data_IF_638348140439
#
_entry.id   IF_638348140439
#
_cell.length_a   1.000
_cell.length_b   1.000
_cell.length_c   1.000
_cell.angle_alpha   90.00
_cell.angle_beta   90.00
_cell.angle_gamma   90.00
#
_symmetry.space_group_name_H-M   'P 1'
#
loop_
_entity.id
_entity.type
_entity.pdbx_description
1 polymer ?
#
# COMPACT_ATOMS: atom_id res chain seq x y z
N UNK A 1 -29.29 1.64 7.08
CA UNK A 1 -28.85 2.09 8.41
C UNK A 1 -27.42 1.30 9.44
N UNK A 2 -26.41 1.87 9.31
CA UNK A 2 -25.62 1.15 10.17
C UNK A 2 -26.00 1.38 12.02
N UNK A 3 -25.66 0.13 12.67
CA UNK A 3 -26.08 -0.21 13.82
C UNK A 3 -25.11 0.54 15.00
N UNK A 4 -23.71 -0.02 14.93
CA UNK A 4 -22.63 1.18 15.80
C UNK A 4 -21.61 2.06 15.20
N UNK A 5 -21.40 2.41 14.18
CA UNK A 5 -20.82 3.23 13.54
C UNK A 5 -22.28 4.72 13.41
N UNK A 6 -21.82 5.77 13.88
CA UNK A 6 -22.14 7.09 13.99
C UNK A 6 -21.96 7.84 13.03
N UNK A 7 -22.93 8.34 11.79
CA UNK A 7 -22.49 8.71 10.28
C UNK A 7 -22.47 10.69 10.69
N UNK A 8 -21.51 11.07 10.88
CA UNK A 8 -21.59 12.70 10.58
C UNK A 8 -22.82 13.45 10.86
N UNK A 9 -23.51 14.13 11.26
CA UNK A 9 -24.73 14.78 10.90
C UNK A 9 -24.72 15.93 9.69
N UNK A 10 -22.96 16.05 9.55
CA UNK A 10 -22.90 17.08 8.54
C UNK A 10 -21.96 16.69 7.60
N UNK A 11 -21.75 16.93 6.70
CA UNK A 11 -21.13 16.50 4.82
C UNK A 11 -22.03 15.42 3.75
N UNK A 12 -21.26 15.11 3.28
CA UNK A 12 -21.86 13.97 1.95
C UNK A 12 -20.71 13.18 1.94
N UNK A 13 -21.09 11.86 0.69
CA UNK A 13 -21.02 11.30 0.50
C UNK A 13 -19.64 11.91 -0.77
N UNK A 14 -18.86 11.00 -1.05
CA UNK A 14 -17.74 11.24 -2.04
C UNK A 14 -18.57 10.04 -3.10
N UNK A 15 -18.35 10.83 -4.43
CA UNK A 15 -19.50 9.20 -5.36
C UNK A 15 -18.70 9.11 -6.52
N UNK A 16 -18.86 8.23 -7.74
CA UNK A 16 -17.86 8.01 -8.54
C UNK A 16 -18.57 7.89 -9.61
N UNK A 17 -18.35 8.62 -10.42
CA UNK A 17 -18.62 8.59 -12.08
C UNK A 17 -18.82 7.58 -12.95
N UNK A 18 -19.24 7.65 -14.07
CA UNK A 18 -19.45 6.64 -15.33
C UNK A 18 -17.62 6.29 -15.36
N UNK A 19 -17.23 7.20 -15.58
CA UNK A 19 -15.97 7.44 -16.03
C UNK A 19 -14.75 7.06 -14.92
N UNK A 20 -15.53 6.18 -13.74
CA UNK A 20 -14.38 5.89 -12.43
C UNK A 20 -13.85 7.15 -11.50
N UNK A 21 -14.21 8.46 -12.19
CA UNK A 21 -13.32 10.03 -11.94
C UNK A 21 -14.51 10.12 -10.58
N UNK A 22 -13.72 10.94 -9.46
CA UNK A 22 -14.81 11.32 -8.26
C UNK A 22 -15.15 12.09 -8.38
N UNK A 23 -16.13 12.38 -7.65
CA UNK A 23 -16.89 13.17 -7.69
C UNK A 23 -16.88 13.89 -6.13
N UNK A 24 -15.91 14.93 -5.85
CA UNK A 24 -15.56 14.74 -4.24
C UNK A 24 -16.26 16.12 -3.76
N UNK A 25 -16.99 16.49 -2.43
CA UNK A 25 -17.65 17.54 -2.29
C UNK A 25 -16.66 18.33 -1.73
N UNK A 26 -16.87 19.83 -1.00
CA UNK A 26 -16.39 20.52 -0.45
C UNK A 26 -16.01 19.91 1.35
N UNK A 27 -17.50 19.39 1.66
CA UNK A 27 -17.12 18.34 2.40
C UNK A 27 -17.28 17.24 2.80
N UNK A 28 -16.72 16.44 2.57
CA UNK A 28 -16.70 14.98 2.50
C UNK A 28 -16.72 14.43 4.03
N UNK A 29 -17.58 13.13 4.28
CA UNK A 29 -17.18 11.86 4.87
C UNK A 29 -16.30 10.75 5.02
N UNK A 30 -15.55 10.97 5.64
CA UNK A 30 -14.25 10.15 5.09
C UNK A 30 -14.43 8.90 6.24
N UNK A 31 -14.69 7.71 6.11
CA UNK A 31 -14.46 6.27 7.37
C UNK A 31 -13.14 6.52 7.72
N UNK A 32 -12.57 6.30 8.55
CA UNK A 32 -11.23 5.70 9.30
C UNK A 32 -11.52 4.86 10.37
N UNK A 33 -10.01 3.94 10.50
CA UNK A 33 -10.44 3.05 11.47
C UNK A 33 -9.17 3.05 12.15
N UNK A 34 -9.17 3.85 13.53
CA UNK A 34 -8.12 4.33 14.25
C UNK A 34 -6.97 2.57 14.64
N UNK A 35 -7.11 1.75 14.65
CA UNK A 35 -6.44 0.74 14.77
C UNK A 35 -5.87 0.29 15.80
N UNK A 36 -4.88 -0.91 15.77
CA UNK A 36 -4.44 -1.39 16.72
C UNK A 36 -3.22 -1.00 17.17
N UNK A 37 -2.61 -1.28 18.37
CA UNK A 37 -1.58 -0.96 18.48
C UNK A 37 -0.83 0.35 18.92
N UNK A 38 -0.01 0.43 18.01
CA UNK A 38 0.44 2.13 17.87
C UNK A 38 -0.53 3.12 17.13
N UNK A 39 -1.83 2.32 16.78
CA UNK A 39 -2.95 3.14 15.84
C UNK A 39 -3.39 4.45 16.76
N UNK A 40 -3.71 4.19 17.99
CA UNK A 40 -4.17 4.79 18.93
C UNK A 40 -3.55 6.09 19.06
N UNK A 41 -2.14 5.75 18.62
CA UNK A 41 -0.87 6.90 19.14
C UNK A 41 -0.97 7.70 17.74
N UNK A 42 -0.72 7.06 16.21
CA UNK A 42 -0.48 7.61 14.84
C UNK A 42 -1.83 8.61 14.89
N UNK A 43 -3.00 7.60 14.52
CA UNK A 43 -4.36 8.24 13.84
C UNK A 43 -4.83 9.22 14.50
N UNK A 44 -5.00 10.01 15.34
CA UNK A 44 -5.22 10.83 16.12
C UNK A 44 -4.21 11.80 15.56
N UNK A 45 -3.37 12.01 15.11
CA UNK A 45 -2.40 12.85 15.07
C UNK A 45 -2.60 13.08 13.54
N UNK A 46 -2.66 11.73 13.32
CA UNK A 46 -2.58 12.12 11.39
C UNK A 46 -3.60 13.12 11.36
N UNK A 47 -5.09 12.62 12.03
CA UNK A 47 -6.56 13.08 11.42
C UNK A 47 -6.32 14.95 11.87
N UNK A 48 -5.23 15.29 13.09
CA UNK A 48 -4.73 16.84 13.31
C UNK A 48 -3.95 17.43 12.19
N UNK A 49 -3.37 16.41 11.80
CA UNK A 49 -2.65 17.15 10.77
C UNK A 49 -3.16 17.09 9.38
N UNK A 50 -3.69 16.69 9.02
CA UNK A 50 -4.54 16.47 7.97
C UNK A 50 -5.83 17.75 7.88
N UNK A 51 -6.69 17.60 8.94
CA UNK A 51 -7.26 19.27 9.04
C UNK A 51 -6.73 20.48 8.86
N UNK A 52 -5.98 20.77 9.74
CA UNK A 52 -4.64 21.90 9.94
C UNK A 52 -4.51 22.04 8.24
N UNK A 53 -3.84 21.10 7.42
CA UNK A 53 -3.57 21.11 6.03
C UNK A 53 -4.87 21.79 4.81
N UNK A 54 -5.67 21.15 5.24
CA UNK A 54 -7.00 21.04 4.59
C UNK A 54 -7.60 22.63 4.73
N UNK A 55 -7.90 23.41 5.92
CA UNK A 55 -8.11 24.53 6.86
C UNK A 55 -7.32 25.54 6.19
N UNK A 56 -5.96 25.29 6.03
CA UNK A 56 -4.65 26.01 5.58
C UNK A 56 -5.03 26.17 4.32
N UNK A 57 -4.90 25.49 3.26
CA UNK A 57 -4.69 25.43 1.88
C UNK A 57 -5.78 25.63 1.63
N UNK A 58 -7.02 25.85 1.73
CA UNK A 58 -8.59 26.21 1.60
C UNK A 58 -9.58 27.34 2.41
N UNK A 59 -8.71 27.87 3.44
CA UNK A 59 -9.30 28.99 4.18
C UNK A 59 -10.54 28.67 4.63
N UNK A 60 -10.59 27.75 5.01
CA UNK A 60 -12.10 27.06 5.95
C UNK A 60 -13.26 26.93 4.25
N UNK A 61 -13.11 27.01 3.59
CA UNK A 61 -14.30 26.51 3.08
C UNK A 61 -13.90 25.43 2.74
N UNK A 62 -13.24 24.00 2.75
CA UNK A 62 -13.14 22.63 2.93
C UNK A 62 -12.78 22.09 4.13
N UNK A 63 -13.65 20.85 4.28
CA UNK A 63 -13.81 20.39 5.57
C UNK A 63 -13.70 18.75 5.40
N UNK A 64 -13.01 17.90 5.97
CA UNK A 64 -13.62 16.41 5.93
C UNK A 64 -14.43 16.51 7.70
N UNK A 65 -14.96 16.05 7.17
CA UNK A 65 -16.36 14.71 8.06
C UNK A 65 -15.78 13.29 8.54
N UNK A 66 -14.60 13.79 9.19
CA UNK A 66 -14.36 11.81 10.16
C UNK A 66 -15.35 11.09 10.14
N UNK A 67 -15.31 9.94 10.21
CA UNK A 67 -16.16 8.74 10.48
C UNK A 67 -15.41 7.66 10.45
N UNK A 68 -16.02 6.91 12.11
CA UNK A 68 -15.10 5.94 12.88
C UNK A 68 -15.54 4.67 12.90
N UNK A 69 -15.12 3.86 12.26
CA UNK A 69 -15.63 2.66 11.76
C UNK A 69 -14.81 1.71 12.41
N UNK A 70 -14.51 0.50 12.69
CA UNK A 70 -14.28 -0.40 13.58
C UNK A 70 -13.62 -1.86 12.83
N UNK A 71 -12.38 -1.72 12.77
CA UNK A 71 -11.78 -3.02 12.72
C UNK A 71 -10.81 -3.44 14.09
N UNK A 72 -10.12 -4.47 14.10
CA UNK A 72 -9.09 -5.18 15.22
C UNK A 72 -10.17 -5.68 16.31
N UNK A 73 -8.69 -5.21 17.36
CA UNK A 73 -9.11 -5.13 18.99
C UNK A 73 -10.22 -4.08 19.55
N UNK A 74 -10.82 -2.79 19.03
CA UNK A 74 -11.91 -1.89 18.93
C UNK A 74 -12.93 -2.33 18.76
N UNK A 75 -13.02 -3.34 17.37
CA UNK A 75 -14.11 -3.99 16.92
C UNK A 75 -15.37 -5.03 17.98
N UNK A 76 -13.93 -5.71 18.56
CA UNK A 76 -14.34 -6.53 19.70
C UNK A 76 -14.87 -6.08 20.96
N UNK A 77 -14.72 -4.84 21.06
CA UNK A 77 -15.10 -4.00 22.24
C UNK A 77 -16.74 -3.89 21.87
N UNK A 78 -16.86 -3.39 20.80
CA UNK A 78 -17.97 -2.57 20.54
C UNK A 78 -18.73 -3.61 19.78
N UNK A 79 -18.49 -4.60 18.69
CA UNK A 79 -19.85 -5.72 18.45
C UNK A 79 -19.40 -7.27 18.82
N UNK A 80 -18.64 -7.58 20.03
CA UNK A 80 -18.47 -8.66 20.80
C UNK A 80 -17.05 -9.24 19.90
N UNK A 81 -16.52 -9.95 21.00
CA UNK A 81 -15.08 -10.62 21.11
C UNK A 81 -14.61 -11.42 19.93
N UNK A 82 -15.81 -11.95 18.99
CA UNK A 82 -14.98 -13.02 17.98
C UNK A 82 -15.46 -11.93 16.66
N UNK A 83 -15.75 -10.21 16.51
CA UNK A 83 -16.33 -9.64 15.73
C UNK A 83 -14.99 -9.05 15.73
N UNK A 84 -13.74 -9.32 14.74
CA UNK A 84 -12.41 -8.44 14.19
C UNK A 84 -12.94 -7.71 12.96
N UNK A 85 -13.70 -8.16 11.72
CA UNK A 85 -13.54 -7.27 11.60
C UNK A 85 -15.26 -7.24 10.66
N UNK A 86 -16.41 -6.33 11.26
CA UNK A 86 -17.46 -6.40 10.95
C UNK A 86 -17.59 -6.01 9.76
N UNK A 87 -19.01 -6.79 9.08
CA UNK A 87 -19.81 -6.18 7.80
C UNK A 87 -19.79 -4.93 8.05
N UNK A 88 -20.48 -4.48 8.82
CA UNK A 88 -20.99 -2.64 8.64
C UNK A 88 -19.65 -2.18 8.37
N UNK A 89 -18.59 -1.98 8.96
CA UNK A 89 -17.08 -1.74 8.40
C UNK A 89 -17.02 -1.78 6.86
N UNK A 90 -17.03 -2.96 6.14
CA UNK A 90 -16.96 -3.37 5.21
C UNK A 90 -18.30 -2.46 4.25
N UNK A 91 -19.26 -2.28 4.62
CA UNK A 91 -20.41 -1.87 3.38
C UNK A 91 -19.98 -0.47 3.71
N UNK A 92 -19.54 0.61 4.77
CA UNK A 92 -19.24 1.95 5.09
C UNK A 92 -18.33 2.32 4.67
N UNK A 93 -16.91 1.24 4.17
CA UNK A 93 -15.88 1.49 3.29
C UNK A 93 -16.23 1.98 1.54
N UNK A 94 -16.96 0.96 1.67
CA UNK A 94 -17.55 0.67 -0.19
C UNK A 94 -18.56 1.57 -0.08
N UNK A 95 -19.62 2.35 0.66
CA UNK A 95 -20.27 3.12 0.43
C UNK A 95 -19.67 4.39 0.66
N UNK A 96 -18.86 5.06 1.07
CA UNK A 96 -18.20 6.05 1.29
C UNK A 96 -16.73 6.38 0.33
N UNK A 97 -16.49 5.03 -0.72
CA UNK A 97 -15.49 5.01 -1.59
C UNK A 97 -13.92 5.06 -1.33
N UNK A 98 -13.65 6.31 -0.11
CA UNK A 98 -12.32 6.78 0.26
C UNK A 98 -12.14 6.56 1.45
N UNK A 99 -11.45 6.04 2.14
CA UNK A 99 -11.43 5.75 3.68
C UNK A 99 -9.75 5.41 4.29
N UNK A 100 -9.64 5.80 5.51
CA UNK A 100 -7.77 5.48 5.61
C UNK A 100 -8.09 5.01 7.08
N UNK A 101 -6.91 4.01 7.05
CA UNK A 101 -6.54 3.20 8.53
C UNK A 101 -5.21 2.81 8.93
N UNK A 102 -5.23 3.02 10.57
CA UNK A 102 -3.92 2.75 11.09
C UNK A 102 -3.61 1.50 10.79
N UNK A 103 -2.81 0.68 11.48
CA UNK A 103 -2.55 -1.11 11.59
C UNK A 103 -3.25 -1.82 11.87
N UNK A 104 -3.47 -2.79 11.93
CA UNK A 104 -4.23 -4.14 12.54
C UNK A 104 -3.38 -5.34 13.10
N UNK A 105 -4.03 -5.72 14.19
CA UNK A 105 -3.54 -6.62 14.70
C UNK A 105 -4.08 -8.19 13.84
N UNK A 106 -2.98 -8.86 13.23
CA UNK A 106 -3.67 -10.18 13.11
C UNK A 106 -3.97 -11.20 14.32
N UNK A 107 -5.15 -11.45 14.42
CA UNK A 107 -5.68 -12.62 15.32
C UNK A 107 -4.39 -13.69 15.49
N UNK A 108 -4.34 -14.02 16.77
CA UNK A 108 -3.60 -15.69 16.91
C UNK A 108 -4.88 -16.66 17.12
N UNK A 109 -5.12 -17.75 16.51
CA UNK A 109 -5.84 -18.39 16.28
C UNK A 109 -7.22 -18.15 15.92
N UNK A 110 -8.17 -18.59 15.50
CA UNK A 110 -9.80 -18.05 15.26
C UNK A 110 -9.78 -18.58 13.59
N UNK A 111 -8.96 -19.01 12.43
CA UNK A 111 -8.94 -19.21 11.21
C UNK A 111 -9.15 -17.52 10.18
N UNK A 112 -8.84 -16.58 11.43
CA UNK A 112 -8.61 -15.42 10.31
C UNK A 112 -6.86 -15.52 10.71
N UNK A 113 -6.78 -15.21 9.19
CA UNK A 113 -5.40 -15.18 8.68
C UNK A 113 -4.85 -13.76 8.44
N UNK A 114 -4.98 -12.69 8.43
CA UNK A 114 -5.02 -11.21 8.52
C UNK A 114 -6.26 -10.75 7.82
N UNK A 115 -6.34 -9.66 9.17
CA UNK A 115 -7.22 -8.48 8.85
C UNK A 115 -7.29 -7.28 7.24
N UNK A 116 -5.93 -7.47 7.15
CA UNK A 116 -5.90 -6.53 6.17
C UNK A 116 -6.42 -7.09 5.26
N UNK A 117 -5.18 -8.91 4.75
CA UNK A 117 -5.97 -9.43 3.94
C UNK A 117 -7.56 -9.94 3.43
N UNK A 118 -8.39 -9.64 4.47
CA UNK A 118 -9.62 -10.26 4.31
C UNK A 118 -10.26 -8.74 3.88
N UNK A 119 -10.08 -7.48 4.21
CA UNK A 119 -10.31 -6.23 3.59
C UNK A 119 -10.11 -6.23 2.20
N UNK A 120 -8.84 -5.95 1.66
CA UNK A 120 -8.40 -6.29 0.17
C UNK A 120 -9.21 -7.21 -0.43
N UNK A 121 -9.50 -8.42 0.17
CA UNK A 121 -10.26 -9.45 -0.82
C UNK A 121 -11.61 -9.33 -0.58
N UNK A 122 -12.60 -8.88 0.60
CA UNK A 122 -13.89 -8.18 0.58
C UNK A 122 -14.02 -7.61 0.11
N UNK A 123 -13.28 -6.21 -0.52
CA UNK A 123 -13.52 -4.70 -1.04
C UNK A 123 -13.00 -4.87 -2.43
N UNK A 124 -12.33 -5.86 -2.94
CA UNK A 124 -11.58 -6.14 -4.68
C UNK A 124 -10.65 -4.90 -4.13
N UNK A 125 -9.63 -5.03 -3.40
CA UNK A 125 -8.28 -3.97 -3.70
C UNK A 125 -7.63 -4.61 -4.27
N UNK A 126 -7.42 -4.93 -5.33
CA UNK A 126 -6.32 -5.37 -5.99
C UNK A 126 -4.89 -4.96 -6.26
N UNK A 127 -5.29 -3.61 -6.19
CA UNK A 127 -3.90 -2.94 -6.17
C UNK A 127 -3.22 -2.22 -4.95
N UNK A 128 -2.27 -2.64 -4.42
CA UNK A 128 -1.61 -2.04 -3.33
C UNK A 128 -0.30 -1.11 -3.56
N UNK A 129 -0.33 -0.01 -3.61
CA UNK A 129 0.08 0.98 -4.25
C UNK A 129 1.30 1.95 -3.29
N UNK A 130 2.59 1.66 -3.55
CA UNK A 130 3.71 1.93 -2.24
C UNK A 130 4.87 3.68 -2.53
N UNK A 131 4.46 4.63 -2.23
CA UNK A 131 5.60 5.22 -2.91
C UNK A 131 6.34 5.54 -2.54
N UNK A 132 7.80 5.53 -3.14
CA UNK A 132 9.17 5.09 -2.22
C UNK A 132 9.85 6.72 -2.57
N UNK A 133 9.77 7.61 -1.47
CA UNK A 133 10.93 8.44 -2.26
C UNK A 133 11.76 8.99 -0.70
N UNK A 134 12.73 9.55 -1.15
CA UNK A 134 13.69 10.09 0.11
C UNK A 134 13.10 11.17 0.38
N UNK A 135 13.27 11.55 1.72
CA UNK A 135 12.93 13.02 2.33
C UNK A 135 14.31 13.74 2.77
N UNK A 136 14.63 15.06 2.50
CA UNK A 136 16.08 15.02 2.74
C UNK A 136 16.27 15.87 4.33
N UNK A 137 17.42 15.20 4.31
CA UNK A 137 17.94 15.55 5.83
C UNK A 137 18.19 13.58 6.61
N UNK A 138 17.11 13.09 6.48
CA UNK A 138 16.51 11.43 6.79
C UNK A 138 18.02 10.86 6.69
N UNK A 139 17.93 9.80 7.88
CA UNK A 139 19.39 9.17 8.44
C UNK A 139 18.67 8.05 6.69
N UNK A 140 19.92 7.56 6.33
CA UNK A 140 19.93 6.58 5.56
C UNK A 140 20.67 5.43 4.95
N UNK A 141 20.96 3.98 5.03
CA UNK A 141 21.67 3.26 5.20
C UNK A 141 22.63 3.07 3.91
N UNK A 142 21.83 3.89 2.57
CA UNK A 142 22.57 4.07 1.48
C UNK A 142 23.14 5.03 1.32
N UNK A 143 24.28 5.73 0.40
CA UNK A 143 25.13 6.89 0.20
C UNK A 143 24.13 8.20 -0.64
N UNK A 144 23.57 7.37 -1.58
CA UNK A 144 22.79 8.61 -2.30
C UNK A 144 20.95 8.13 -2.40
N UNK A 145 20.64 8.41 -1.08
CA UNK A 145 19.03 8.06 -1.21
C UNK A 145 18.29 9.04 -2.05
N UNK A 146 18.44 9.99 -2.11
CA UNK A 146 18.03 10.94 -3.23
C UNK A 146 17.81 10.29 -4.49
N UNK A 147 18.66 9.34 -4.70
CA UNK A 147 18.51 8.51 -6.63
C UNK A 147 17.47 7.48 -6.04
N UNK A 148 16.60 7.00 -4.99
CA UNK A 148 15.92 6.07 -4.74
C UNK A 148 14.08 7.12 -4.93
N UNK A 149 13.34 6.63 -5.99
CA UNK A 149 11.88 7.30 -6.12
C UNK A 149 11.48 6.48 -7.00
N UNK A 150 10.89 5.71 -6.33
CA UNK A 150 9.90 4.82 -7.01
C UNK A 150 8.54 4.68 -6.60
N UNK A 151 7.43 3.72 -7.03
CA UNK A 151 6.25 3.74 -6.94
C UNK A 151 5.83 2.37 -7.31
N UNK A 152 5.64 1.54 -6.13
CA UNK A 152 5.39 0.29 -6.19
C UNK A 152 4.00 -0.29 -6.58
N UNK A 153 3.11 -0.94 -7.12
CA UNK A 153 2.45 -1.34 -7.71
C UNK A 153 2.25 -2.88 -7.36
N UNK A 154 2.10 -3.68 -6.42
CA UNK A 154 1.81 -4.55 -5.65
C UNK A 154 0.69 -5.33 -6.04
N UNK A 155 0.59 -6.33 -6.57
CA UNK A 155 -0.59 -7.07 -6.80
C UNK A 155 -1.34 -7.50 -5.34
N UNK A 156 -2.45 -7.62 -5.17
CA UNK A 156 -2.78 -7.41 -3.76
C UNK A 156 -4.08 -8.62 -3.19
N UNK A 157 -4.85 -9.26 -4.49
CA UNK A 157 -6.04 -10.24 -4.20
C UNK A 157 -5.41 -11.54 -4.65
N UNK A 158 -4.12 -12.42 -5.18
CA UNK A 158 -3.81 -13.24 -5.27
C UNK A 158 -2.42 -13.68 -4.71
N UNK A 159 -1.32 -14.74 -5.49
CA UNK A 159 -0.63 -14.99 -5.28
C UNK A 159 -0.31 -15.94 -3.57
N UNK A 160 0.83 -16.22 -3.17
CA UNK A 160 0.76 -17.31 -1.82
C UNK A 160 -0.93 -16.13 -0.43
N UNK A 161 -0.71 -15.09 -0.59
CA UNK A 161 -1.50 -14.45 -0.25
C UNK A 161 -3.22 -14.86 0.19
N UNK A 162 -3.16 -15.20 -1.38
CA UNK A 162 -4.81 -16.09 -1.40
C UNK A 162 -4.78 -17.23 -0.22
N UNK A 163 -3.80 -17.54 0.81
CA UNK A 163 -3.78 -18.04 2.13
C UNK A 163 -4.29 -19.75 2.10
N UNK A 164 -4.13 -20.23 0.65
CA UNK A 164 -4.71 -21.88 0.29
C UNK A 164 -3.63 -22.44 1.02
N UNK A 165 -3.04 -23.34 2.02
CA UNK A 165 -2.10 -23.81 2.78
C UNK A 165 -2.96 -25.20 3.31
N UNK A 166 -1.59 -26.13 3.34
CA UNK A 166 -2.38 -27.52 3.50
C UNK A 166 -1.23 -27.29 5.19
N UNK A 167 -1.29 -27.91 6.19
CA UNK A 167 -0.39 -27.99 7.59
C UNK A 167 0.01 -29.03 7.34
N UNK A 168 1.13 -29.53 7.55
CA UNK A 168 2.03 -30.81 7.50
C UNK A 168 1.17 -32.16 8.40
N UNK A 169 1.53 -33.12 7.77
CA UNK A 169 0.50 -33.78 8.62
C UNK A 169 -0.78 -34.09 8.51
N UNK A 170 -1.69 -32.85 8.05
CA UNK A 170 -3.36 -33.10 8.30
C UNK A 170 -3.72 -34.08 7.08
N UNK A 171 -4.89 -34.45 7.21
CA UNK A 171 -5.44 -35.67 6.44
C UNK A 171 -5.62 -34.55 4.58
N UNK A 172 -5.78 -33.46 4.96
CA UNK A 172 -5.77 -32.30 3.83
C UNK A 172 -4.94 -32.24 3.32
N UNK A 173 -3.59 -32.10 3.29
CA UNK A 173 -2.34 -32.64 3.21
C UNK A 173 -2.02 -33.88 2.68
N UNK A 174 -2.09 -34.72 2.98
CA UNK A 174 -2.01 -35.95 3.11
C UNK A 174 -2.77 -36.45 1.47
N UNK A 175 -3.76 -35.80 1.33
CA UNK A 175 -4.91 -35.97 0.40
C UNK A 175 -4.34 -35.64 -1.24
N UNK A 176 -4.14 -34.45 -0.61
CA UNK A 176 -3.42 -33.30 -1.60
C UNK A 176 -2.21 -33.69 -2.44
N UNK A 177 -1.35 -34.31 -1.42
CA UNK A 177 -0.35 -34.67 -2.02
C UNK A 177 -0.36 -35.95 -2.63
N UNK A 178 -0.97 -37.15 -2.07
CA UNK A 178 -1.63 -38.13 -2.44
C UNK A 178 -1.93 -37.81 -4.02
N UNK A 179 -3.13 -37.01 -4.25
CA UNK A 179 -3.34 -36.55 -5.68
C UNK A 179 -2.57 -36.04 -6.44
N UNK A 180 -1.43 -35.18 -6.21
CA UNK A 180 -0.33 -34.64 -6.87
C UNK A 180 0.06 -35.89 -7.24
N UNK A 181 0.57 -36.87 -6.43
CA UNK A 181 1.25 -38.04 -7.04
C UNK A 181 1.09 -38.85 -7.85
N UNK A 182 -0.10 -39.37 -7.28
CA UNK A 182 -0.83 -40.53 -7.79
C UNK A 182 -1.77 -40.04 -9.65
N UNK A 183 -2.25 -39.31 -9.59
CA UNK A 183 -2.74 -38.77 -10.70
C UNK A 183 -2.13 -37.70 -11.26
N UNK A 184 -1.68 -36.73 -10.78
CA UNK A 184 -0.44 -35.77 -11.72
C UNK A 184 0.68 -35.89 -11.87
N UNK A 185 1.38 -37.40 -11.27
CA UNK A 185 2.52 -37.39 -11.39
C UNK A 185 3.39 -37.05 -11.23
N UNK A 186 3.05 -35.72 -9.63
CA UNK A 186 4.54 -35.39 -9.22
C UNK A 186 5.06 -36.24 -8.40
N UNK A 187 6.96 -36.14 -8.57
CA UNK A 187 7.71 -37.03 -7.86
C UNK A 187 8.12 -36.08 -7.01
N UNK A 188 8.50 -34.83 -7.53
CA UNK A 188 8.71 -34.04 -6.33
C UNK A 188 8.98 -33.52 -5.28
N UNK A 189 8.29 -34.02 -4.47
CA UNK A 189 7.89 -33.75 -3.25
C UNK A 189 8.32 -34.90 -2.46
N UNK A 190 9.58 -34.49 -1.79
CA UNK A 190 10.64 -34.84 -1.43
C UNK A 190 10.35 -35.83 0.24
N UNK A 191 9.66 -35.13 0.75
CA UNK A 191 9.32 -35.48 1.83
C UNK A 191 7.76 -35.57 2.44
N UNK A 192 7.01 -36.52 1.80
CA UNK A 192 5.76 -36.32 1.62
C UNK A 192 4.64 -36.51 3.19
N UNK A 193 5.01 -36.99 3.91
CA UNK A 193 4.95 -37.28 5.30
C UNK A 193 4.86 -36.30 5.95
N UNK A 194 5.71 -35.34 5.84
CA UNK A 194 6.25 -34.23 6.99
C UNK A 194 6.33 -32.77 5.83
N UNK A 195 5.79 -32.69 5.34
CA UNK A 195 5.32 -31.28 3.87
C UNK A 195 4.04 -31.14 4.17
N UNK A 196 4.16 -29.34 4.91
CA UNK A 196 2.97 -28.32 4.29
C UNK A 196 2.85 -28.19 2.86
N UNK A 197 1.92 -27.73 2.27
CA UNK A 197 1.80 -27.67 0.68
C UNK A 197 0.83 -25.90 0.83
N UNK A 198 1.11 -25.56 0.24
CA UNK A 198 0.98 -24.26 -0.10
C UNK A 198 0.73 -23.98 -1.82
N UNK A 199 -0.66 -22.98 -1.96
CA UNK A 199 -1.12 -23.00 -3.71
C UNK A 199 -0.87 -22.06 -3.59
N UNK A 200 -0.22 -21.24 -4.94
CA UNK A 200 0.16 -20.01 -5.58
C UNK A 200 -0.75 -19.65 -6.72
N UNK A 201 -1.86 -19.55 -6.70
CA UNK A 201 -2.57 -18.60 -8.08
C UNK A 201 -2.40 -17.30 -8.67
N UNK A 202 -2.03 -17.43 -9.79
CA UNK A 202 -1.78 -16.16 -10.45
C UNK A 202 -2.44 -16.27 -11.76
N UNK A 203 -3.64 -14.88 -11.98
CA UNK A 203 -4.45 -15.33 -12.98
C UNK A 203 -3.89 -14.06 -14.39
N UNK A 204 -4.51 -14.35 -14.96
CA UNK A 204 -4.28 -13.02 -16.60
C UNK A 204 -5.42 -11.56 -16.01
N UNK A 205 -6.78 -12.15 -15.30
CA UNK A 205 -6.94 -11.08 -15.40
C UNK A 205 -6.76 -10.34 -14.08
N UNK A 206 -6.35 -10.99 -13.23
CA UNK A 206 -5.34 -9.81 -11.91
C UNK A 206 -4.31 -9.11 -12.59
N UNK A 207 -3.37 -10.27 -13.17
CA UNK A 207 -2.47 -9.03 -13.62
C UNK A 207 -2.67 -8.22 -14.68
N UNK A 208 -3.99 -8.10 -15.63
CA UNK A 208 -3.77 -6.96 -16.49
C UNK A 208 -4.33 -5.97 -16.25
N UNK A 209 -5.36 -6.00 -14.63
CA UNK A 209 -5.90 -4.79 -14.30
C UNK A 209 -4.65 -4.15 -12.98
N UNK A 210 -4.10 -5.12 -12.93
CA UNK A 210 -2.99 -4.55 -11.74
C UNK A 210 -2.11 -3.53 -12.86
N UNK A 211 -1.39 -4.15 -13.85
CA UNK A 211 -0.47 -3.82 -15.01
C UNK A 211 -0.80 -2.32 -15.75
N UNK A 212 -2.36 -2.41 -16.20
CA UNK A 212 -3.41 -1.52 -16.69
C UNK A 212 -3.29 0.11 -15.80
N UNK A 213 -3.17 -0.49 -14.50
CA UNK A 213 -3.12 0.58 -14.09
C UNK A 213 -1.50 1.33 -13.30
N UNK A 214 -1.08 0.48 -13.43
CA UNK A 214 0.44 0.80 -13.32
C UNK A 214 1.14 1.52 -14.26
N UNK A 215 1.01 1.11 -15.99
CA UNK A 215 0.78 2.10 -17.01
C UNK A 215 0.57 3.29 -17.11
N UNK A 216 -1.12 3.14 -16.58
CA UNK A 216 -1.54 4.46 -16.59
C UNK A 216 -1.28 5.67 -15.09
N UNK A 217 -0.76 5.29 -14.38
CA UNK A 217 -0.20 5.90 -13.76
C UNK A 217 1.30 6.81 -14.16
N UNK A 218 1.93 5.52 -15.04
CA UNK A 218 3.28 5.82 -15.95
C UNK A 218 2.86 7.33 -16.83
N UNK A 219 1.63 7.09 -17.39
CA UNK A 219 1.19 8.32 -18.02
C UNK A 219 0.69 9.17 -17.77
N UNK A 220 -0.21 9.13 -16.60
CA UNK A 220 -0.21 10.86 -15.69
C UNK A 220 0.77 11.36 -15.04
N UNK A 221 1.60 10.42 -14.59
CA UNK A 221 2.46 10.98 -13.41
C UNK A 221 4.17 11.07 -14.25
N UNK A 222 3.86 11.11 -16.16
CA UNK A 222 5.24 11.29 -16.72
C UNK A 222 6.10 10.53 -16.39
N UNK A 223 5.94 9.59 -16.39
CA UNK A 223 6.93 8.19 -15.32
C UNK A 223 8.17 7.55 -16.79
N UNK A 224 9.38 7.43 -16.72
CA UNK A 224 9.69 7.18 -17.56
C UNK A 224 9.90 5.47 -18.15
N UNK A 225 9.03 4.74 -17.23
CA UNK A 225 9.17 3.64 -17.18
C UNK A 225 8.46 3.04 -16.47
N UNK A 226 8.18 1.76 -16.92
CA UNK A 226 7.04 0.29 -15.82
C UNK A 226 8.06 -1.05 -16.07
N UNK A 227 8.51 -1.62 -14.86
CA UNK A 227 9.34 -2.35 -14.60
C UNK A 227 8.60 -3.76 -13.79
N UNK A 228 8.73 -5.16 -15.02
CA UNK A 228 7.98 -6.12 -14.07
C UNK A 228 8.91 -7.06 -13.43
N UNK A 229 8.59 -6.64 -12.00
CA UNK A 229 9.74 -7.70 -11.20
C UNK A 229 9.50 -9.35 -10.91
N UNK A 230 9.61 -10.35 -11.27
CA UNK A 230 9.07 -11.57 -11.43
C UNK A 230 10.12 -12.38 -10.94
N UNK A 231 10.03 -13.73 -11.14
CA UNK A 231 10.99 -14.84 -10.57
C UNK A 231 10.45 -16.22 -11.62
N UNK A 232 10.11 -15.28 -12.92
CA UNK A 232 9.46 -16.34 -14.20
C UNK A 232 10.44 -17.69 -14.58
N UNK A 233 11.90 -17.19 -14.38
CA UNK A 233 12.98 -18.23 -14.73
C UNK A 233 12.55 -19.46 -14.14
N UNK A 234 12.07 -19.87 -12.71
CA UNK A 234 12.01 -20.69 -11.79
C UNK A 234 10.43 -21.02 -11.76
N UNK A 235 9.69 -20.12 -11.42
CA UNK A 235 8.12 -20.18 -11.88
C UNK A 235 7.52 -20.09 -12.54
N UNK A 236 7.57 -21.04 -13.95
CA UNK A 236 7.22 -20.17 -15.55
C UNK A 236 5.89 -19.83 -15.81
N UNK A 237 4.89 -20.94 -14.66
CA UNK A 237 3.30 -20.39 -14.97
C UNK A 237 2.68 -19.56 -14.24
N UNK A 238 3.41 -19.19 -13.42
CA UNK A 238 2.81 -18.39 -12.33
C UNK A 238 3.83 -16.64 -12.59
N UNK A 239 4.86 -16.53 -11.81
CA UNK A 239 5.57 -15.55 -12.60
C UNK A 239 5.96 -15.39 -13.90
N UNK A 240 6.01 -16.25 -14.46
CA UNK A 240 6.40 -15.74 -15.78
C UNK A 240 5.06 -15.49 -16.46
N UNK A 241 4.37 -16.52 -16.54
CA UNK A 241 2.89 -15.88 -17.11
C UNK A 241 2.61 -14.90 -16.57
N UNK A 242 2.94 -14.05 -15.63
CA UNK A 242 2.64 -12.31 -15.70
C UNK A 242 3.20 -11.74 -15.74
N UNK A 243 4.47 -11.71 -15.96
CA UNK A 243 5.23 -10.98 -16.87
C UNK A 243 4.96 -11.44 -18.21
N UNK A 244 4.77 -12.22 -19.07
CA UNK A 244 4.14 -12.45 -20.44
C UNK A 244 2.42 -12.28 -20.90
N UNK A 245 2.21 -11.94 -19.74
CA UNK A 245 0.41 -11.20 -19.67
C UNK A 245 0.82 -9.72 -19.50
N UNK A 246 1.46 -9.02 -19.03
CA UNK A 246 1.77 -8.23 -18.62
C UNK A 246 2.15 -6.86 -19.80
N UNK A 247 3.37 -7.76 -20.57
CA UNK A 247 3.95 -7.57 -22.04
C UNK A 247 2.64 -6.99 -22.80
N UNK A 248 2.07 -8.65 -23.22
CA UNK A 248 0.62 -8.45 -24.06
C UNK A 248 -0.30 -7.56 -23.94
N UNK A 249 -0.43 -7.48 -22.53
CA UNK A 249 -1.42 -6.01 -22.37
C UNK A 249 -1.05 -4.43 -22.65
N UNK A 250 0.30 -4.71 -22.53
CA UNK A 250 1.50 -3.11 -23.04
C UNK A 250 0.82 -2.70 -24.63
N UNK A 251 1.24 -4.12 -24.94
CA UNK A 251 1.46 -3.94 -26.56
C UNK A 251 -0.48 -4.13 -27.04
N UNK A 252 -1.01 -4.98 -26.31
CA UNK A 252 -2.76 -4.93 -27.25
C UNK A 252 -3.85 -3.83 -26.52
N UNK A 253 -3.22 -3.09 -25.54
CA UNK A 253 -3.92 -2.24 -24.91
C UNK A 253 -3.70 -0.72 -24.98
N UNK A 254 -2.69 -0.30 -24.98
CA UNK A 254 -1.52 0.65 -24.81
C UNK A 254 -0.56 0.77 -25.99
N UNK A 255 -0.62 0.27 -27.15
CA UNK A 255 0.37 0.10 -28.32
C UNK A 255 1.99 0.41 -28.40
N UNK A 256 2.00 -0.76 -27.44
CA UNK A 256 3.53 -0.73 -27.08
C UNK A 256 4.33 -1.20 -27.96
N UNK A 257 5.39 -0.56 -28.96
CA UNK A 257 5.88 -1.77 -30.06
C UNK A 257 7.20 -2.58 -29.29
N UNK A 258 7.83 -3.33 -29.63
CA UNK A 258 8.82 -3.91 -29.04
C UNK A 258 10.24 -3.58 -29.47
N UNK A 259 11.25 -3.02 -28.45
CA UNK A 259 12.47 -2.57 -28.97
C UNK A 259 13.45 -3.97 -29.03
N UNK A 260 14.60 -4.19 -30.23
CA UNK A 260 15.17 -4.66 -30.43
C UNK A 260 14.71 -6.05 -30.25
N UNK A 261 13.50 -6.54 -30.91
CA UNK A 261 12.64 -7.87 -31.20
C UNK A 261 12.04 -8.16 -29.86
N UNK A 262 12.21 -7.45 -28.72
CA UNK A 262 11.43 -7.68 -27.46
C UNK A 262 12.61 -8.21 -26.23
N UNK A 263 11.92 -9.37 -25.24
CA UNK A 263 10.66 -8.55 -24.82
C UNK A 263 9.95 -7.19 -24.49
N UNK A 264 11.27 -6.61 -24.62
CA UNK A 264 11.03 -5.34 -23.66
C UNK A 264 10.14 -4.15 -24.60
N UNK A 265 9.29 -3.40 -24.46
CA UNK A 265 8.38 -2.65 -25.49
C UNK A 265 8.24 -0.66 -24.93
N UNK A 266 7.97 -0.31 -25.45
CA UNK A 266 8.26 1.18 -25.59
C UNK A 266 6.63 1.77 -26.28
N UNK A 267 6.53 2.26 -25.13
CA UNK A 267 4.85 3.22 -25.57
C UNK A 267 4.75 5.16 -25.51
N UNK A 268 4.22 5.49 -26.35
CA UNK A 268 4.35 6.97 -26.47
C UNK A 268 3.84 7.73 -25.59
N UNK A 269 4.13 8.48 -24.23
CA UNK A 269 2.78 8.88 -23.35
C UNK A 269 2.20 10.42 -24.01
N UNK A 270 0.87 9.87 -24.12
CA UNK A 270 -0.47 10.49 -25.04
C UNK A 270 -0.59 11.75 -24.93
N UNK A 271 -0.07 12.46 -23.46
CA UNK A 271 -0.20 13.76 -22.66
C UNK A 271 1.04 14.60 -23.02
N UNK A 272 2.31 13.68 -23.00
CA UNK A 272 3.48 14.62 -23.17
C UNK A 272 4.23 14.31 -24.22
N UNK A 273 3.82 12.92 -25.19
CA UNK A 273 4.49 12.64 -25.85
C UNK A 273 6.66 11.72 -26.00
N UNK A 274 6.28 11.61 -24.74
CA UNK A 274 7.46 11.10 -23.99
C UNK A 274 7.51 10.07 -24.53
N UNK A 275 8.49 9.12 -24.45
CA UNK A 275 8.66 7.42 -24.28
C UNK A 275 8.35 6.55 -23.09
N UNK A 276 7.63 5.93 -22.75
CA UNK A 276 7.45 5.36 -21.18
C UNK A 276 7.98 3.99 -21.67
N UNK A 277 9.05 3.29 -21.64
CA UNK A 277 10.02 1.90 -21.44
C UNK A 277 8.93 1.03 -20.50
N UNK A 278 8.22 -0.14 -21.11
CA UNK A 278 8.18 -1.54 -20.48
C UNK A 278 9.44 -2.76 -20.37
N UNK A 279 9.70 -2.72 -19.44
CA UNK A 279 11.17 -3.94 -18.95
C UNK A 279 10.86 -4.30 -18.03
N UNK A 280 11.68 -6.11 -17.99
CA UNK A 280 11.47 -6.73 -16.57
C UNK A 280 12.90 -7.05 -16.25
N UNK A 281 12.41 -7.39 -14.87
CA UNK A 281 13.72 -7.97 -13.97
C UNK A 281 13.62 -9.08 -13.34
N UNK A 282 14.39 -9.76 -12.97
CA UNK A 282 14.17 -10.92 -12.12
C UNK A 282 14.50 -10.74 -10.46
N UNK A 283 13.66 -11.13 -9.73
CA UNK A 283 13.52 -10.75 -8.36
C UNK A 283 14.20 -10.39 -7.59
N UNK A 284 15.80 -11.28 -7.54
CA UNK A 284 16.89 -11.28 -7.32
C UNK A 284 17.73 -10.13 -7.53
N UNK A 285 17.64 -10.23 -8.99
CA UNK A 285 18.42 -9.00 -9.51
C UNK A 285 17.91 -7.49 -9.09
N UNK A 286 16.93 -7.34 -9.43
CA UNK A 286 16.36 -6.32 -8.81
C UNK A 286 16.52 -5.67 -7.18
N UNK A 287 16.48 -7.17 -6.23
CA UNK A 287 17.13 -6.20 -5.25
C UNK A 287 18.82 -5.53 -4.78
N UNK A 288 19.40 -6.28 -5.78
CA UNK A 288 20.65 -5.88 -5.96
C UNK A 288 20.62 -4.38 -6.32
N UNK A 289 19.87 -4.28 -7.92
CA UNK A 289 19.58 -3.33 -8.48
C UNK A 289 19.07 -1.82 -7.80
N UNK A 290 18.06 -2.39 -7.18
CA UNK A 290 17.71 -0.75 -6.10
C UNK A 290 18.74 -0.57 -5.37
N UNK A 291 19.91 -1.45 -4.74
CA UNK A 291 20.86 -0.77 -4.35
C UNK A 291 22.41 0.42 -5.19
N UNK A 292 22.52 -0.35 -6.04
CA UNK A 292 23.54 0.00 -7.28
C UNK A 292 23.33 1.26 -8.22
N UNK A 293 21.63 1.20 -8.83
CA UNK A 293 20.76 1.85 -9.53
C UNK A 293 19.91 1.79 -9.67
N UNK A 294 19.46 2.42 -8.48
CA UNK A 294 17.98 2.93 -8.07
C UNK A 294 17.48 3.89 -9.20
N UNK A 295 18.16 4.89 -9.59
CA UNK A 295 17.80 6.00 -10.69
C UNK A 295 17.27 5.30 -12.04
N UNK A 296 17.07 4.06 -12.41
CA UNK A 296 17.04 3.45 -13.65
C UNK A 296 15.48 2.77 -13.45
N UNK A 297 14.83 3.23 -12.28
CA UNK A 297 13.62 2.33 -11.94
C UNK A 297 12.46 3.54 -11.47
N UNK A 298 11.27 3.32 -11.81
CA UNK A 298 10.15 4.51 -11.56
C UNK A 298 9.20 4.05 -10.78
N UNK A 299 8.17 3.10 -11.82
CA UNK A 299 7.19 2.36 -11.67
C UNK A 299 7.72 0.89 -11.28
N UNK A 300 7.34 0.15 -10.71
CA UNK A 300 7.37 -1.34 -10.43
C UNK A 300 6.25 -2.07 -10.36
N UNK A 301 5.44 -2.80 -11.20
CA UNK A 301 4.81 -4.10 -11.15
C UNK A 301 5.13 -4.80 -10.77
N UNK A 302 4.62 -5.90 -9.51
CA UNK A 302 5.04 -7.34 -9.36
C UNK A 302 3.61 -7.86 -8.37
N UNK A 303 3.76 -9.25 -7.91
CA UNK A 303 3.00 -10.27 -7.70
C UNK A 303 3.23 -9.95 -5.84
N UNK A 304 2.14 -10.01 -4.91
CA UNK A 304 2.08 -9.81 -3.97
C UNK A 304 3.33 -9.95 -3.05
N UNK A 305 3.83 -11.44 -2.94
CA UNK A 305 4.53 -11.68 -1.97
C UNK A 305 6.09 -10.77 -2.78
N UNK A 306 6.44 -10.38 -3.62
CA UNK A 306 7.23 -9.66 -3.98
C UNK A 306 7.40 -8.05 -4.01
N UNK A 307 5.95 -7.84 -4.21
CA UNK A 307 5.84 -6.55 -3.73
C UNK A 307 6.02 -5.82 -1.82
N UNK A 308 5.65 -7.07 -1.18
CA UNK A 308 5.34 -6.94 0.45
C UNK A 308 7.29 -6.75 0.88
N UNK A 309 8.01 -7.86 0.19
CA UNK A 309 9.64 -7.69 0.58
C UNK A 309 10.07 -6.42 -0.28
N UNK A 310 9.82 -5.59 -1.49
CA UNK A 310 10.05 -5.13 -2.57
C UNK A 310 10.24 -3.62 -1.58
N UNK A 311 8.90 -3.74 -0.98
CA UNK A 311 8.77 -1.78 -1.02
C UNK A 311 9.62 -1.84 0.29
N UNK A 312 9.40 -2.87 1.57
CA UNK A 312 10.11 -2.58 2.91
C UNK A 312 11.51 -2.46 2.79
N UNK A 313 11.60 -3.51 1.83
CA UNK A 313 13.60 -3.09 1.30
C UNK A 313 13.80 -2.07 0.86
N UNK A 314 12.87 -1.06 -0.10
CA UNK A 314 13.15 0.70 -0.63
C UNK A 314 13.00 1.39 0.33
N UNK A 315 11.89 1.11 1.44
CA UNK A 315 10.83 2.30 2.83
C UNK A 315 12.80 2.22 3.21
N UNK A 316 13.37 1.43 3.57
CA UNK A 316 14.56 0.95 4.87
C UNK A 316 15.94 1.81 4.02
N UNK A 317 15.90 1.82 2.79
CA UNK A 317 16.68 3.00 1.74
C UNK A 317 16.52 4.41 1.87
N UNK A 318 15.27 4.39 2.51
CA UNK A 318 14.95 6.03 2.29
C UNK A 318 14.54 6.53 4.22
N UNK A 319 15.08 5.42 4.66
CA UNK A 319 14.35 6.26 6.23
C UNK A 319 13.55 5.36 7.33
N UNK A 320 13.20 4.38 6.78
CA UNK A 320 12.25 3.30 7.14
C UNK A 320 11.12 3.54 7.29
N UNK A 321 10.59 2.35 7.62
CA UNK A 321 8.65 2.10 7.47
C UNK A 321 7.87 3.58 8.13
N UNK A 322 8.74 4.10 8.76
CA UNK A 322 7.81 5.25 9.62
C UNK A 322 7.32 6.61 8.96
N UNK A 323 8.00 6.80 7.57
CA UNK A 323 7.33 7.33 6.84
C UNK A 323 7.18 6.80 5.19
N UNK A 324 7.03 5.77 5.39
CA UNK A 324 6.54 4.67 4.43
C UNK A 324 5.26 5.07 4.05
N UNK A 325 4.41 5.56 2.76
CA UNK A 325 2.61 5.54 2.84
C UNK A 325 2.52 4.29 1.67
N UNK A 326 0.87 3.60 2.09
CA UNK A 326 0.64 3.14 1.11
C UNK A 326 -0.81 3.38 0.75
N UNK A 327 -1.42 2.88 -0.39
CA UNK A 327 -3.22 2.80 -0.40
C UNK A 327 -3.16 1.45 -1.01
N UNK A 328 -4.68 0.89 -0.62
CA UNK A 328 -4.93 -0.18 -1.12
C UNK A 328 -6.36 0.15 -2.40
N UNK A 329 -6.27 -0.09 -3.52
CA UNK A 329 -7.14 0.03 -4.66
C UNK A 329 -7.49 -0.54 -5.28
N UNK A 330 -9.06 -0.17 -5.61
CA UNK A 330 -9.90 -0.96 -6.60
C UNK A 330 -9.91 -0.44 -7.96
N UNK A 331 -11.38 -0.17 -8.54
CA UNK A 331 -11.94 0.85 -9.70
C UNK A 331 -12.37 2.04 -8.99
N UNK A 332 -13.03 1.54 -7.91
CA UNK A 332 -14.38 2.61 -7.07
C UNK A 332 -13.51 3.00 -5.62
N UNK A 333 -12.88 1.83 -5.22
CA UNK A 333 -12.83 2.09 -3.58
C UNK A 333 -11.62 1.96 -3.64
N UNK A 334 -11.31 3.11 -2.87
CA UNK A 334 -9.92 3.50 -2.12
C UNK A 334 -9.45 3.40 -0.70
N UNK A 335 -8.16 3.09 0.05
CA UNK A 335 -8.29 2.50 1.44
C UNK A 335 -6.84 2.86 1.64
N UNK A 336 -6.56 3.87 2.16
CA UNK A 336 -5.20 4.59 2.75
C UNK A 336 -4.68 3.93 3.96
N UNK A 337 -3.32 3.46 3.92
CA UNK A 337 -3.03 3.02 5.35
C UNK A 337 -1.83 3.00 5.36
N UNK A 338 -1.14 3.00 7.38
CA UNK A 338 0.01 3.06 7.34
C UNK A 338 0.74 1.79 6.96
N UNK A 339 2.05 1.47 6.46
CA UNK A 339 2.43 0.33 5.76
C UNK A 339 2.97 -0.88 6.70
N UNK A 340 3.36 -0.07 8.25
CA UNK A 340 3.97 -0.81 9.58
C UNK A 340 2.83 -1.35 10.08
N UNK A 341 3.44 -2.57 10.94
CA UNK A 341 2.36 -3.34 11.74
C UNK A 341 2.22 -2.16 13.28
N UNK A 342 1.56 -2.97 13.93
CA UNK A 342 0.99 -2.68 15.35
C UNK A 342 1.97 -2.22 16.30
N UNK A 343 3.09 -2.82 16.47
CA UNK A 343 3.94 -2.44 17.66
C UNK A 343 3.69 -2.56 18.89
N UNK A 344 2.88 -3.55 19.29
CA UNK A 344 1.87 -3.50 20.88
C UNK A 344 3.01 -2.85 21.76
N UNK A 345 4.29 -2.89 21.72
CA UNK A 345 4.66 -2.50 22.88
C UNK A 345 5.11 -1.24 22.87
N UNK A 346 4.77 -0.72 21.73
CA UNK A 346 4.67 1.00 21.87
C UNK A 346 3.62 1.69 21.92
N UNK A 347 2.42 0.70 21.99
CA UNK A 347 0.88 1.25 22.58
C UNK A 347 0.71 2.37 23.40
N UNK A 348 0.23 3.16 23.46
CA UNK A 348 -0.38 4.49 24.13
C UNK A 348 1.19 5.21 24.90
N UNK A 349 2.03 5.07 24.12
CA UNK A 349 3.35 5.96 24.56
C UNK A 349 3.44 7.30 23.96
N UNK A 350 3.01 7.61 23.15
CA UNK A 350 3.18 8.89 22.35
C UNK A 350 4.39 9.06 21.74
N UNK A 351 5.21 7.68 21.35
CA UNK A 351 6.31 7.56 21.23
C UNK A 351 6.97 7.40 19.65
N UNK A 352 5.80 6.60 18.75
CA UNK A 352 6.39 6.21 17.66
C UNK A 352 6.31 7.13 16.18
N UNK A 353 7.02 7.18 15.13
CA UNK A 353 6.70 8.28 14.13
C UNK A 353 4.74 8.32 13.29
N UNK A 354 4.87 9.23 13.39
CA UNK A 354 3.18 9.01 12.40
C UNK A 354 3.14 9.37 11.04
N UNK A 355 4.52 9.55 10.62
CA UNK A 355 4.91 10.12 9.16
C UNK A 355 4.12 8.94 8.49
N UNK A 356 4.07 7.75 8.17
CA UNK A 356 3.74 6.85 7.87
C UNK A 356 1.69 7.08 7.17
N UNK A 357 1.21 7.05 8.30
CA UNK A 357 -0.49 6.94 7.99
C UNK A 357 -0.54 8.88 7.83
N UNK A 358 0.41 9.74 8.04
CA UNK A 358 0.55 11.18 7.49
C UNK A 358 0.45 11.11 5.66
N UNK A 359 1.28 10.86 5.19
CA UNK A 359 1.93 10.50 4.00
C UNK A 359 0.62 9.62 3.33
N UNK A 360 -0.04 8.49 4.04
CA UNK A 360 -0.58 8.09 3.65
C UNK A 360 -2.49 8.84 3.12
N UNK A 361 -2.60 9.90 4.51
CA UNK A 361 -3.34 10.91 4.31
C UNK A 361 -2.84 11.50 3.46
N UNK A 362 -1.77 11.89 2.64
CA UNK A 362 -1.13 12.52 1.96
C UNK A 362 -1.77 12.32 0.63
N UNK A 363 -1.39 11.16 0.27
CA UNK A 363 -1.82 10.68 -0.94
C UNK A 363 -3.46 10.73 -0.74
N UNK A 364 -4.16 10.09 -0.31
CA UNK A 364 -5.64 10.10 -0.07
C UNK A 364 -6.31 11.95 -0.32
N UNK A 365 -5.50 13.01 0.33
CA UNK A 365 -6.09 14.11 -0.54
C UNK A 365 -5.79 14.23 -1.99
N UNK A 366 -4.39 14.16 -2.93
CA UNK A 366 -4.37 13.72 -3.54
C UNK A 366 -5.44 12.83 -4.94
N UNK A 367 -5.57 11.97 -4.20
CA UNK A 367 -6.40 11.01 -4.65
C UNK A 367 -7.64 11.63 -4.58
N UNK A 368 -8.01 12.70 -3.99
CA UNK A 368 -9.50 13.40 -3.55
C UNK A 368 -8.69 14.76 -4.86
N UNK A 369 -8.23 15.40 -5.55
CA UNK A 369 -7.48 16.04 -6.16
C UNK A 369 -7.95 17.26 -5.54
N UNK A 370 -7.37 17.46 -3.94
CA UNK A 370 -7.31 18.33 -2.89
C UNK A 370 -5.58 18.32 -2.90
N UNK A 371 -5.15 18.90 -3.87
CA UNK A 371 -3.82 18.91 -4.14
C UNK A 371 -3.09 19.82 -3.18
N UNK A 372 -3.83 20.76 -3.13
CA UNK A 372 -3.11 22.13 -2.09
C UNK A 372 -2.71 21.71 -1.00
N UNK A 373 -3.74 20.55 0.01
CA UNK A 373 -3.50 20.30 1.01
C UNK A 373 -2.21 18.92 1.30
N UNK A 374 -2.33 18.22 -0.08
CA UNK A 374 -1.36 17.47 -0.22
C UNK A 374 0.31 17.99 -0.05
N UNK A 375 0.43 18.78 -0.99
CA UNK A 375 1.39 19.46 -1.04
C UNK A 375 1.70 20.64 0.25
N UNK A 376 1.13 20.93 0.94
CA UNK A 376 1.58 21.68 2.18
C UNK A 376 1.92 20.40 3.19
N UNK A 377 1.29 19.22 3.32
CA UNK A 377 1.62 17.91 3.72
C UNK A 377 3.50 17.97 4.06
N UNK A 378 3.16 17.85 2.50
CA UNK A 378 5.02 17.78 1.71
C UNK A 378 5.82 18.64 2.12
N UNK A 379 5.20 19.53 2.33
CA UNK A 379 6.42 20.69 2.61
C UNK A 379 6.87 20.62 3.80
N UNK A 380 5.79 21.00 4.92
CA UNK A 380 5.33 20.53 6.33
C UNK A 380 6.47 19.53 6.67
N UNK A 381 6.46 18.67 6.09
CA UNK A 381 7.02 17.25 6.61
C UNK A 381 8.92 17.83 6.32
N UNK A 382 8.75 18.17 4.71
CA UNK A 382 10.18 18.71 4.57
C UNK A 382 10.87 19.47 5.61
N UNK A 383 9.86 20.18 6.15
CA UNK A 383 10.52 21.71 7.01
C UNK A 383 10.46 20.71 8.34
N UNK A 384 9.90 19.89 8.69
CA UNK A 384 9.99 19.41 10.23
C UNK A 384 11.32 18.20 10.14
N UNK A 385 11.68 17.63 9.43
CA UNK A 385 12.57 16.25 9.51
C UNK A 385 13.85 17.97 9.31
N UNK A 386 13.73 19.06 8.56
CA UNK A 386 15.55 19.84 8.75
C UNK A 386 15.34 20.77 9.68
N UNK A 387 14.29 20.99 10.41
CA UNK A 387 14.24 21.45 11.91
C UNK A 387 14.86 20.44 12.61
N UNK A 388 15.01 19.08 12.23
CA UNK A 388 15.70 18.13 13.00
C UNK A 388 14.81 17.76 14.37
N UNK A 389 13.73 18.65 15.02
CA UNK A 389 12.31 18.00 15.55
C UNK A 389 11.97 16.52 15.06
N UNK A 390 12.34 15.67 15.42
CA UNK A 390 12.12 14.56 14.90
C UNK A 390 11.29 13.48 16.23
N UNK A 391 10.82 11.92 15.62
CA UNK A 391 10.83 11.16 16.63
C UNK A 391 11.81 10.17 16.93
N UNK A 392 12.16 8.62 17.95
CA UNK A 392 12.83 8.54 17.84
C UNK A 392 14.14 7.52 16.98
N UNK A 393 12.90 7.56 15.97
CA UNK A 393 13.77 6.36 14.93
C UNK A 393 14.64 7.32 14.35
N UNK A 394 14.35 8.73 13.87
CA UNK A 394 15.29 9.46 13.14
C UNK A 394 16.47 10.57 14.35
N UNK A 395 15.86 10.44 15.19
CA UNK A 395 17.04 11.09 16.49
C UNK A 395 17.81 11.26 16.73
N UNK A 396 17.78 9.38 16.81
CA UNK A 396 18.55 8.28 17.33
C UNK A 396 19.80 8.12 16.19
N UNK A 397 19.81 8.86 14.81
CA UNK A 397 20.96 8.30 14.03
C UNK A 397 21.19 9.69 13.55
N UNK A 398 20.39 11.14 13.89
CA UNK A 398 20.66 12.95 13.46
C UNK A 398 21.49 13.12 14.56
N UNK A 399 22.32 13.37 14.12
CA UNK A 399 23.51 14.42 15.42
C UNK A 399 22.87 15.70 15.09
N UNK A 400 22.78 16.62 16.48
CA UNK A 400 22.01 17.85 16.89
C UNK A 400 20.69 17.27 16.61
N UNK A 401 20.14 16.15 16.67
CA UNK A 401 18.18 16.22 16.41
C UNK A 401 17.45 16.02 17.88
N UNK A 402 16.72 16.90 18.01
CA UNK A 402 15.71 16.91 19.04
C UNK A 402 14.86 15.88 19.26
N UNK A 403 14.74 14.93 19.91
CA UNK A 403 13.62 14.05 19.82
C UNK A 403 12.31 14.84 20.38
N UNK A 404 10.89 14.52 19.90
CA UNK A 404 10.15 15.11 19.75
C UNK A 404 9.14 13.72 19.60
N UNK A 405 7.64 13.60 21.08
CA UNK A 405 7.03 12.20 20.58
C UNK A 405 5.97 12.39 19.23
N UNK A 406 5.32 11.36 19.08
CA UNK A 406 4.69 11.24 18.43
C UNK A 406 3.25 12.34 17.93
N UNK A 407 2.96 12.81 18.89
CA UNK A 407 2.02 13.93 18.69
C UNK A 407 2.38 15.58 18.49
N UNK A 408 3.92 15.40 19.28
CA UNK A 408 5.14 16.66 18.97
C UNK A 408 5.55 16.45 17.83
N UNK A 409 5.88 15.74 17.42
CA UNK A 409 6.23 15.55 15.46
C UNK A 409 4.98 16.03 15.01
N UNK A 410 3.77 15.88 14.90
CA UNK A 410 2.16 16.14 14.28
C UNK A 410 1.94 18.06 14.71
N UNK A 411 2.32 18.23 15.63
CA UNK A 411 2.34 20.17 16.21
C UNK A 411 3.89 20.56 15.79
N UNK A 412 4.90 20.11 15.16
CA UNK A 412 5.64 20.64 14.43
C UNK A 412 5.35 20.56 13.30
N UNK A 413 4.68 20.09 12.45
CA UNK A 413 4.07 19.84 10.95
C UNK A 413 3.01 20.52 10.99
N UNK A 414 2.23 20.65 11.86
CA UNK A 414 1.50 21.89 11.64
C UNK A 414 1.87 23.19 12.21
N UNK A 415 2.81 23.50 13.03
CA UNK A 415 3.27 24.55 12.65
C UNK A 415 4.37 25.12 11.70
N UNK A 416 4.43 24.45 11.05
CA UNK A 416 5.28 24.64 9.43
C UNK A 416 4.83 24.63 7.86
N UNK A 417 3.17 24.20 8.31
CA UNK A 417 2.26 25.03 6.96
C UNK A 417 1.97 26.25 7.19
#
# INVERSE_FOLDING_TARGET
MYKHIKVPAQGQKITVNADNSLNVPDEPIIPFIEGDGTGQDITPVMLKVVDAAVANAYGGKKKIHWMEVYAGEKSTKVYGPDVWLPEETLHAVRDYVVSIKGPLTTPVGGGIRSLNVAMRQELDLYVCLRPIRYFAGVPSPVKEPQKTNMVIFRENSEDIYAGIEFESGSDKAKKLIKFLQDEMGVKKIRFPNTSGIGIKPVSREGTERLMRKAIQYAIDNDKPSVTIVHKGNIMKFTEGAFRDWAYGLAQKEFGAELIDGGPWCKLKNPKTGKGIVIKDVIADAFLQQILLRPAEYSVVATLNLNGDYISDALAAQVGGIGIAPGANLSDTVACFEATHGTAPKYAGKDYVNPGSEILSAEMMLRHMGWLEAADLIISAMEKSIRSKKVTYDFARLMEGATQVSCSGFGQVMIDNM
#
